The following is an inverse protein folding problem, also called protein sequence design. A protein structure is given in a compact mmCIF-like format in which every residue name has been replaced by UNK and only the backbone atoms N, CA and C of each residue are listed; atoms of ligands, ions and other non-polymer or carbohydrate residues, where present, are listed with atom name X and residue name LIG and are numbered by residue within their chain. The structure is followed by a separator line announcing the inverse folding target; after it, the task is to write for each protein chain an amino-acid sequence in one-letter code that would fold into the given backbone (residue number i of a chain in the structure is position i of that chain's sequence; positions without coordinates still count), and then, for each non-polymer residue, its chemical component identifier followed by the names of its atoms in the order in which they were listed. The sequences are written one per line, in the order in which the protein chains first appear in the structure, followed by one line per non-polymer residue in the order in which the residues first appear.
data_IF_231707212145
#
_entry.id   IF_231707212145
#
_cell.length_a   1.000
_cell.length_b   1.000
_cell.length_c   1.000
_cell.angle_alpha   90.00
_cell.angle_beta   90.00
_cell.angle_gamma   90.00
#
_symmetry.space_group_name_H-M   'P 1'
#
loop_
_entity.id
_entity.type
_entity.pdbx_description
1 polymer ?
#
# COMPACT_ATOMS: atom_id res chain seq x y z
N UNK A 1 33.38 12.09 23.67
CA UNK A 1 33.11 11.12 22.55
C UNK A 1 32.32 10.33 23.05
N UNK A 2 30.49 10.49 22.84
CA UNK A 2 29.56 9.81 22.82
C UNK A 2 29.51 8.55 21.54
N UNK A 3 28.72 7.71 21.95
CA UNK A 3 28.68 6.43 21.00
C UNK A 3 27.45 6.64 20.35
N UNK A 4 27.77 6.43 19.22
CA UNK A 4 26.06 7.00 18.05
C UNK A 4 25.03 5.87 18.05
N UNK A 5 25.02 4.59 18.55
CA UNK A 5 24.32 3.50 18.45
C UNK A 5 23.35 2.80 19.19
N UNK A 6 23.16 3.75 20.00
CA UNK A 6 21.58 3.62 21.10
C UNK A 6 20.17 4.64 20.71
N UNK A 7 19.75 4.80 19.11
CA UNK A 7 18.70 5.34 18.45
C UNK A 7 17.82 3.56 18.47
N UNK A 8 17.79 3.07 19.55
CA UNK A 8 16.96 2.34 19.97
C UNK A 8 15.59 2.53 20.44
N UNK A 9 14.66 3.34 19.83
CA UNK A 9 13.77 4.08 20.48
C UNK A 9 12.61 2.68 20.52
N UNK A 10 12.05 2.41 21.35
CA UNK A 10 10.85 0.69 21.58
C UNK A 10 9.62 1.88 21.32
N UNK A 11 9.36 1.77 20.05
CA UNK A 11 7.67 2.23 20.02
C UNK A 11 6.69 1.14 19.95
N UNK A 12 6.26 1.03 21.62
CA UNK A 12 5.61 0.32 21.87
C UNK A 12 4.19 0.99 21.81
N UNK A 13 3.72 0.74 20.52
CA UNK A 13 2.36 0.37 20.04
C UNK A 13 1.52 0.04 21.74
N UNK A 14 0.59 1.19 22.37
CA UNK A 14 -0.28 0.98 23.79
C UNK A 14 -1.26 -0.22 22.95
N UNK A 15 -1.16 -1.19 22.59
CA UNK A 15 -1.87 -2.58 23.05
C UNK A 15 -2.68 -2.28 24.16
N UNK A 16 -4.33 -1.80 23.92
CA UNK A 16 -5.25 -1.64 25.11
C UNK A 16 -5.91 -2.72 25.09
N UNK A 17 -4.74 -3.43 26.20
CA UNK A 17 -4.86 -5.31 26.29
C UNK A 17 -6.34 -5.41 26.37
N UNK A 18 -7.36 -6.17 25.85
CA UNK A 18 -8.15 -7.19 25.79
C UNK A 18 -7.18 -8.51 26.50
N UNK A 19 -7.15 -8.31 27.70
CA UNK A 19 -6.38 -9.60 28.59
C UNK A 19 -6.85 -10.81 28.40
N UNK A 20 -6.67 -11.94 28.08
CA UNK A 20 -6.81 -13.77 27.92
C UNK A 20 -7.34 -14.24 26.65
N UNK A 21 -5.73 -14.13 26.55
CA UNK A 21 -5.75 -15.64 25.52
C UNK A 21 -4.29 -15.80 25.39
N UNK A 22 -3.84 -16.27 26.59
CA UNK A 22 -2.39 -16.82 26.99
C UNK A 22 -2.57 -18.32 27.34
N UNK A 23 -2.95 -19.20 26.81
CA UNK A 23 -1.95 -20.94 27.22
C UNK A 23 -3.05 -21.81 26.02
N UNK A 24 -1.66 -22.51 25.51
CA UNK A 24 -1.87 -23.30 24.53
C UNK A 24 -1.47 -23.15 23.15
N UNK A 25 -0.17 -22.41 23.01
CA UNK A 25 0.22 -22.86 21.51
C UNK A 25 1.56 -24.02 21.14
N UNK A 26 1.94 -24.86 21.87
CA UNK A 26 2.85 -25.15 21.66
C UNK A 26 2.89 -26.56 20.23
N UNK A 27 2.85 -25.78 19.23
CA UNK A 27 2.74 -26.06 17.98
C UNK A 27 3.96 -25.92 16.87
N UNK A 28 4.67 -26.86 16.80
CA UNK A 28 5.35 -26.89 15.49
C UNK A 28 4.85 -26.17 14.37
N UNK A 29 5.60 -25.20 13.92
CA UNK A 29 4.59 -24.80 12.75
C UNK A 29 5.69 -25.16 11.18
N UNK A 30 4.34 -25.80 10.37
CA UNK A 30 4.91 -26.34 9.25
C UNK A 30 5.27 -25.22 8.04
N UNK A 31 6.28 -25.52 6.87
CA UNK A 31 6.99 -24.85 6.14
C UNK A 31 5.54 -24.25 5.41
N UNK A 32 5.65 -22.85 5.10
CA UNK A 32 4.87 -22.54 3.77
C UNK A 32 4.92 -22.67 2.59
N UNK A 33 4.01 -24.03 2.46
CA UNK A 33 4.27 -23.94 0.38
C UNK A 33 2.94 -23.09 0.33
N UNK A 34 3.93 -22.04 -0.53
CA UNK A 34 3.43 -20.58 -1.49
C UNK A 34 2.51 -21.53 -2.77
N UNK A 35 1.08 -22.08 -2.36
CA UNK A 35 0.52 -22.04 -3.37
C UNK A 35 -0.46 -21.08 -4.36
N UNK A 36 0.45 -20.39 -5.08
CA UNK A 36 0.05 -19.84 -5.86
C UNK A 36 -0.66 -20.54 -7.05
N UNK A 37 -1.83 -20.14 -7.11
CA UNK A 37 -3.38 -20.62 -7.59
C UNK A 37 -2.80 -19.81 -9.03
N UNK A 38 -2.14 -20.33 -9.76
CA UNK A 38 -1.60 -20.34 -11.68
C UNK A 38 -3.19 -20.83 -12.11
N UNK A 39 -4.55 -19.58 -11.95
CA UNK A 39 -5.47 -20.35 -12.90
C UNK A 39 -4.85 -19.22 -14.23
N UNK A 40 -5.58 -19.77 -15.68
CA UNK A 40 -4.95 -19.27 -16.66
C UNK A 40 -6.56 -18.76 -17.11
N UNK A 41 -6.75 -17.38 -16.40
CA UNK A 41 -7.93 -16.45 -16.75
C UNK A 41 -7.12 -15.12 -17.40
N UNK A 42 -8.49 -14.67 -18.05
CA UNK A 42 -7.53 -13.90 -19.04
C UNK A 42 -7.97 -12.50 -18.61
N UNK A 43 -7.18 -11.86 -17.60
CA UNK A 43 -6.53 -10.82 -17.24
C UNK A 43 -6.31 -10.29 -18.64
N UNK A 44 -6.91 -9.30 -19.14
CA UNK A 44 -6.68 -7.93 -20.24
C UNK A 44 -5.49 -7.21 -19.73
N UNK A 45 -4.19 -7.63 -20.68
CA UNK A 45 -3.02 -7.26 -19.70
C UNK A 45 -3.14 -6.03 -19.00
N UNK A 46 -3.38 -5.68 -18.29
CA UNK A 46 -2.63 -4.33 -17.08
C UNK A 46 -1.83 -4.16 -17.29
N UNK A 47 -1.03 -3.32 -18.07
CA UNK A 47 0.20 -2.88 -18.65
C UNK A 47 0.60 -2.36 -17.24
N UNK A 48 1.41 -2.44 -16.37
CA UNK A 48 1.49 -2.12 -15.14
C UNK A 48 3.19 -1.10 -15.64
N UNK A 49 2.55 -0.12 -15.94
CA UNK A 49 3.74 1.37 -15.68
C UNK A 49 5.21 1.00 -15.45
N UNK A 50 6.26 0.78 -15.57
CA UNK A 50 7.43 0.78 -14.79
C UNK A 50 7.78 2.49 -14.16
N UNK A 51 8.25 2.25 -12.97
CA UNK A 51 8.05 3.46 -12.02
C UNK A 51 9.64 3.37 -11.23
N UNK A 52 9.92 4.31 -10.22
CA UNK A 52 10.56 4.07 -9.80
C UNK A 52 10.49 3.92 -8.28
N UNK A 53 10.73 3.20 -6.97
CA UNK A 53 9.83 3.29 -5.36
C UNK A 53 11.03 3.46 -4.14
N UNK A 54 10.62 3.50 -3.80
CA UNK A 54 11.44 3.65 -2.11
C UNK A 54 11.22 2.53 -1.16
N UNK A 55 12.11 1.61 -1.03
CA UNK A 55 11.48 0.42 0.32
C UNK A 55 11.62 1.12 1.34
N UNK A 56 10.43 0.50 2.80
CA UNK A 56 11.02 0.87 3.88
C UNK A 56 11.96 0.38 4.59
N UNK A 57 12.63 0.33 5.45
CA UNK A 57 13.51 -0.03 6.42
C UNK A 57 12.77 -1.08 6.79
N UNK A 58 13.53 -2.32 7.50
CA UNK A 58 13.38 -3.54 7.83
C UNK A 58 12.32 -3.94 9.27
N UNK A 59 12.59 -2.91 9.88
CA UNK A 59 11.43 -2.44 11.16
C UNK A 59 9.86 -1.69 10.81
N UNK A 60 10.05 -1.13 9.63
CA UNK A 60 9.20 -0.33 9.24
C UNK A 60 7.83 -1.38 8.22
N UNK A 61 8.79 -2.02 7.36
CA UNK A 61 8.39 -3.13 7.00
C UNK A 61 7.68 -4.20 7.59
N UNK A 62 8.94 -5.14 8.70
CA UNK A 62 7.55 -5.95 9.52
C UNK A 62 6.51 -5.35 10.56
N UNK A 63 6.75 -4.00 10.80
CA UNK A 63 5.36 -3.22 11.34
C UNK A 63 4.45 -3.05 10.95
N UNK A 64 4.35 -2.41 9.49
CA UNK A 64 3.26 -2.76 8.64
C UNK A 64 2.58 -3.93 8.04
N UNK A 65 3.42 -4.83 7.65
CA UNK A 65 2.99 -6.15 7.42
C UNK A 65 1.94 -7.12 8.65
N UNK A 66 2.80 -6.50 10.05
CA UNK A 66 1.76 -7.25 10.82
C UNK A 66 0.55 -6.66 11.05
N UNK A 67 0.46 -5.00 10.96
CA UNK A 67 -0.39 -4.33 10.76
C UNK A 67 -1.72 -4.91 9.34
N UNK A 68 -1.24 -5.09 8.49
CA UNK A 68 -1.93 -5.77 7.37
C UNK A 68 -2.58 -6.96 7.85
N UNK A 69 -1.60 -7.79 8.57
CA UNK A 69 -2.15 -9.29 8.38
C UNK A 69 -3.34 -9.10 9.13
N UNK A 70 -3.05 -8.31 10.93
CA UNK A 70 -4.27 -8.17 11.67
C UNK A 70 -5.09 -7.54 11.07
N UNK A 71 -5.30 -6.10 10.08
CA UNK A 71 -6.42 -6.02 9.42
C UNK A 71 -7.38 -7.19 8.48
N UNK A 72 -6.36 -8.52 7.74
CA UNK A 72 -6.80 -9.30 7.44
C UNK A 72 -8.04 -10.31 8.54
N UNK A 73 -7.26 -10.43 9.56
CA UNK A 73 -7.90 -11.25 10.52
C UNK A 73 -9.00 -11.27 10.76
N UNK A 74 -9.86 -11.95 9.90
CA UNK A 74 -11.35 -11.86 10.03
C UNK A 74 -12.48 -10.65 9.37
N UNK A 75 -11.56 -10.09 8.47
CA UNK A 75 -12.35 -9.37 7.41
C UNK A 75 -12.13 -9.90 5.78
N UNK A 76 -12.67 -9.42 5.12
CA UNK A 76 -12.42 -9.54 3.61
C UNK A 76 -10.97 -8.88 2.97
N UNK A 77 -10.40 -8.18 3.74
CA UNK A 77 -9.53 -7.65 3.25
C UNK A 77 -7.95 -8.28 2.62
N UNK A 78 -7.28 -7.64 1.74
CA UNK A 78 -6.43 -8.38 0.92
C UNK A 78 -4.76 -7.93 0.97
N UNK A 79 -3.64 -8.34 2.03
CA UNK A 79 -2.72 -7.58 2.31
C UNK A 79 -1.99 -7.71 1.07
N UNK A 80 -1.58 -6.16 0.68
CA UNK A 80 -0.63 -6.13 -0.21
C UNK A 80 0.85 -6.38 -0.14
N UNK A 81 1.28 -7.35 -0.94
CA UNK A 81 2.34 -8.54 -0.45
C UNK A 81 4.13 -7.42 -0.43
N UNK A 82 3.98 -6.18 -0.98
CA UNK A 82 4.99 -5.27 -0.71
C UNK A 82 4.66 -3.71 -0.68
N UNK A 83 5.17 -3.53 0.08
CA UNK A 83 4.86 -2.07 0.73
C UNK A 83 6.30 -1.14 0.67
N UNK A 84 5.79 -0.04 -0.58
CA UNK A 84 6.95 0.81 -1.20
C UNK A 84 6.33 2.29 -1.21
N UNK A 85 6.63 3.32 -1.58
CA UNK A 85 6.33 4.32 -1.97
C UNK A 85 6.84 4.74 -3.50
N UNK A 86 5.94 4.94 -4.48
CA UNK A 86 6.26 5.76 -6.04
C UNK A 86 7.13 7.09 -6.02
N UNK A 87 7.86 7.07 -6.40
CA UNK A 87 8.19 8.41 -6.66
C UNK A 87 8.62 8.88 -7.76
N UNK A 88 9.06 8.46 -9.13
CA UNK A 88 8.54 8.38 -10.83
C UNK A 88 8.39 7.28 -11.47
N UNK A 89 7.21 7.73 -12.26
CA UNK A 89 6.59 6.83 -13.07
C UNK A 89 6.73 6.87 -14.49
N UNK A 90 6.71 6.30 -15.27
CA UNK A 90 6.27 6.52 -17.07
C UNK A 90 8.00 6.07 -17.63
N UNK A 91 8.52 5.40 -16.81
CA UNK A 91 9.90 4.69 -17.05
C UNK A 91 9.95 4.09 -18.23
N UNK A 92 9.03 3.60 -19.07
CA UNK A 92 9.00 2.83 -20.26
C UNK A 92 10.30 3.02 -21.41
N UNK A 93 10.63 4.23 -21.36
CA UNK A 93 11.93 4.29 -22.14
C UNK A 93 13.30 3.81 -21.80
N UNK A 94 13.03 3.85 -20.44
CA UNK A 94 14.92 3.67 -19.56
C UNK A 94 15.20 2.18 -19.30
N UNK A 95 16.21 1.80 -19.33
CA UNK A 95 16.91 0.45 -19.08
C UNK A 95 16.98 0.58 -17.10
N UNK A 96 16.74 -0.77 -17.07
CA UNK A 96 17.04 -0.56 -15.52
C UNK A 96 18.89 -0.31 -14.76
N UNK A 97 19.45 -0.21 -15.67
CA UNK A 97 20.69 0.35 -15.52
C UNK A 97 20.39 2.30 -15.54
N UNK A 98 20.19 2.71 -16.64
CA UNK A 98 19.41 4.27 -16.31
C UNK A 98 18.68 4.43 -15.19
N UNK A 99 18.08 3.70 -15.06
CA UNK A 99 17.09 4.11 -13.60
C UNK A 99 17.88 4.12 -12.50
N UNK A 100 18.82 2.97 -12.49
CA UNK A 100 19.58 3.01 -10.98
C UNK A 100 21.07 3.87 -11.30
N UNK A 101 21.39 4.23 -12.10
CA UNK A 101 22.61 5.14 -11.98
C UNK A 101 22.13 6.68 -11.77
N UNK A 102 20.77 7.02 -12.47
CA UNK A 102 19.62 7.93 -12.04
C UNK A 102 19.49 8.37 -10.88
N UNK A 103 19.10 7.02 -10.12
CA UNK A 103 18.72 6.72 -8.46
C UNK A 103 19.96 7.49 -7.97
N UNK A 104 21.07 6.36 -8.23
CA UNK A 104 22.51 6.54 -7.72
C UNK A 104 23.31 7.50 -7.39
N UNK A 105 22.70 8.50 -8.38
CA UNK A 105 23.24 9.98 -8.54
C UNK A 105 22.46 11.17 -7.47
N UNK A 106 20.86 10.82 -7.64
CA UNK A 106 19.89 11.24 -6.99
C UNK A 106 20.22 11.39 -5.55
N UNK A 107 20.91 10.03 -5.08
CA UNK A 107 21.00 9.52 -3.64
C UNK A 107 22.58 10.47 -3.19
N UNK A 108 23.28 10.57 -3.99
CA UNK A 108 24.37 11.00 -3.40
C UNK A 108 25.15 11.78 -2.42
N UNK A 109 24.09 12.77 -2.45
CA UNK A 109 24.26 13.98 -1.39
C UNK A 109 24.03 13.16 -0.43
N UNK A 110 24.10 12.29 0.19
CA UNK A 110 23.89 12.13 1.48
C UNK A 110 22.92 12.50 2.13
N UNK A 111 21.66 13.22 1.34
CA UNK A 111 20.30 12.84 2.44
C UNK A 111 19.26 12.09 2.59
N UNK A 112 19.45 11.91 3.96
CA UNK A 112 18.86 10.59 4.88
C UNK A 112 17.32 10.59 4.43
N UNK A 113 17.10 10.17 3.36
CA UNK A 113 15.20 9.76 3.28
C UNK A 113 14.41 9.48 4.38
N UNK A 114 14.04 10.32 4.75
CA UNK A 114 13.07 10.14 5.65
C UNK A 114 11.58 10.68 5.60
N UNK A 115 10.71 10.28 6.30
CA UNK A 115 9.32 10.25 6.11
C UNK A 115 8.78 10.14 7.43
N UNK A 116 7.16 10.44 7.16
CA UNK A 116 6.27 10.04 8.27
C UNK A 116 4.90 10.18 7.48
N UNK A 117 4.17 9.00 8.33
CA UNK A 117 2.79 8.62 8.35
C UNK A 117 1.77 9.67 8.22
N UNK A 118 0.76 9.64 7.32
CA UNK A 118 0.04 11.65 7.24
C UNK A 118 -1.67 10.58 8.45
N UNK A 119 -2.24 9.82 7.12
CA UNK A 119 -3.53 9.20 7.53
C UNK A 119 -3.84 8.12 6.60
N UNK A 120 -4.94 7.16 7.19
CA UNK A 120 -5.44 6.62 6.11
C UNK A 120 -6.58 6.84 4.83
N UNK A 121 -6.34 6.44 3.65
CA UNK A 121 -7.49 6.63 2.72
C UNK A 121 -7.63 5.75 2.33
N UNK A 122 -9.36 5.45 1.73
CA UNK A 122 -9.38 4.72 0.31
C UNK A 122 -9.56 5.01 -0.81
N UNK A 123 -8.47 4.97 -1.71
CA UNK A 123 -8.50 5.13 -3.34
C UNK A 123 -8.93 3.95 -4.06
N UNK A 124 -10.19 4.30 -4.40
CA UNK A 124 -10.73 3.03 -5.39
C UNK A 124 -10.96 1.67 -4.31
N UNK A 125 -10.39 0.65 -4.65
CA UNK A 125 -10.73 -0.54 -4.40
C UNK A 125 -9.35 -0.81 -3.05
N UNK A 126 -8.27 0.16 -2.98
CA UNK A 126 -7.05 0.54 -2.33
C UNK A 126 -6.99 1.01 -1.15
N UNK A 127 -6.60 0.27 -0.17
CA UNK A 127 -6.36 0.93 1.32
C UNK A 127 -5.11 1.03 1.16
N UNK A 128 -4.95 2.37 1.47
CA UNK A 128 -3.46 3.31 2.02
C UNK A 128 -3.12 4.29 2.82
N UNK A 129 -1.88 4.49 3.33
CA UNK A 129 -1.68 4.97 4.01
C UNK A 129 -0.90 6.26 3.22
N UNK A 130 -1.29 7.53 3.57
CA UNK A 130 -0.48 8.89 3.36
C UNK A 130 0.88 9.22 3.40
N UNK A 131 2.29 9.23 3.16
CA UNK A 131 3.32 10.00 3.23
C UNK A 131 3.72 11.05 2.89
N UNK A 132 4.58 11.45 4.34
CA UNK A 132 4.33 12.98 3.77
C UNK A 132 6.02 12.83 3.96
N UNK A 133 6.90 13.63 3.03
CA UNK A 133 8.34 13.80 2.73
C UNK A 133 8.99 14.97 2.11
N UNK A 134 9.54 15.74 2.59
CA UNK A 134 10.11 16.86 1.78
C UNK A 134 11.35 16.24 0.49
N UNK A 135 11.80 15.57 1.16
CA UNK A 135 13.20 14.47 0.86
C UNK A 135 12.63 14.00 -0.64
N UNK A 136 11.41 12.98 -0.50
CA UNK A 136 10.59 12.30 -1.64
C UNK A 136 10.36 13.31 -2.55
N UNK A 137 9.94 14.33 -2.34
CA UNK A 137 9.93 15.37 -3.51
C UNK A 137 11.04 15.94 -4.50
N UNK A 138 11.96 16.10 -3.48
CA UNK A 138 13.39 16.78 -3.48
C UNK A 138 13.79 15.74 -4.53
N UNK A 139 13.86 14.82 -4.30
CA UNK A 139 14.77 13.15 -4.91
C UNK A 139 13.84 12.91 -6.15
N UNK A 140 12.54 13.00 -6.31
CA UNK A 140 11.56 12.78 -7.82
C UNK A 140 12.55 14.22 -8.66
N UNK A 141 12.49 15.25 -7.91
CA UNK A 141 12.71 16.35 -8.74
C UNK A 141 14.44 15.99 -9.56
N UNK A 142 15.20 15.79 -8.58
CA UNK A 142 16.16 15.32 -9.34
C UNK A 142 16.20 14.22 -10.44
N UNK A 143 15.80 12.99 -9.73
CA UNK A 143 15.49 11.91 -10.87
C UNK A 143 14.96 12.65 -12.20
N UNK A 144 13.92 13.54 -12.11
CA UNK A 144 13.36 13.99 -12.52
C UNK A 144 14.36 14.76 -13.81
N UNK A 145 15.21 15.12 -13.49
CA UNK A 145 16.44 15.91 -14.50
C UNK A 145 17.37 14.90 -14.99
N UNK A 146 17.54 13.49 -14.34
CA UNK A 146 18.65 12.73 -15.08
C UNK A 146 16.97 11.92 -16.00
N UNK A 147 16.26 11.58 -15.61
CA UNK A 147 14.98 11.02 -16.39
C UNK A 147 13.74 12.01 -17.35
N UNK A 148 13.88 12.71 -18.24
CA UNK A 148 13.06 13.39 -18.53
C UNK A 148 12.07 13.37 -18.47
N UNK A 149 11.79 12.35 -19.50
CA UNK A 149 10.38 11.49 -19.85
C UNK A 149 9.72 10.55 -18.48
N UNK A 150 10.16 10.22 -17.37
CA UNK A 150 10.12 10.64 -16.06
C UNK A 150 9.14 11.19 -15.73
N UNK A 151 7.72 10.91 -14.70
CA UNK A 151 7.00 11.90 -14.11
C UNK A 151 6.71 11.56 -12.35
N UNK A 152 7.38 12.63 -11.86
CA UNK A 152 7.05 12.48 -10.20
C UNK A 152 5.72 12.06 -9.94
N UNK A 153 5.80 11.14 -9.30
CA UNK A 153 4.16 10.77 -8.06
C UNK A 153 4.17 12.12 -7.89
N UNK A 154 2.27 12.68 -7.91
CA UNK A 154 1.98 13.69 -7.40
C UNK A 154 1.67 14.02 -5.93
N UNK A 155 1.36 12.67 -5.10
CA UNK A 155 1.16 12.00 -3.64
C UNK A 155 2.21 11.22 -3.77
N UNK A 156 3.03 11.25 -2.12
CA UNK A 156 3.37 10.15 -1.72
C UNK A 156 2.35 9.07 -0.79
N UNK A 157 2.36 7.98 -1.44
CA UNK A 157 1.59 7.04 -0.23
C UNK A 157 2.18 5.67 0.02
N UNK A 158 1.97 4.96 0.34
CA UNK A 158 1.84 3.30 0.44
C UNK A 158 0.61 2.84 0.21
N UNK A 159 0.20 1.35 -0.33
CA UNK A 159 -0.73 0.60 -0.81
C UNK A 159 -0.49 -0.59 0.25
N UNK A 160 -1.38 -0.32 1.06
CA UNK A 160 -1.42 -1.52 2.51
C UNK A 160 -1.98 -2.81 1.62
N UNK A 161 -2.92 -2.61 1.25
CA UNK A 161 -4.03 -3.92 0.45
C UNK A 161 -5.50 -3.57 -0.04
N UNK A 162 -5.89 -4.32 -0.73
CA UNK A 162 -7.06 -4.28 -1.54
C UNK A 162 -8.40 -4.59 -0.68
N UNK A 163 -9.35 -3.74 -0.84
CA UNK A 163 -10.92 -3.55 -0.23
C UNK A 163 -11.67 -4.07 -1.07
N UNK A 164 -11.72 -4.63 -2.38
CA UNK A 164 -12.75 -5.01 -3.87
C UNK A 164 -13.50 -6.01 -2.94
N UNK A 165 -13.04 -6.85 -2.70
CA UNK A 165 -13.81 -7.83 -1.63
C UNK A 165 -14.81 -7.88 -0.46
N UNK A 166 -14.57 -6.27 -0.11
CA UNK A 166 -15.55 -5.37 0.95
C UNK A 166 -16.92 -4.66 0.22
N UNK A 167 -17.64 -4.51 0.58
CA UNK A 167 -19.18 -4.16 -0.03
C UNK A 167 -18.65 -2.95 0.33
N UNK A 168 -19.43 -2.19 -1.15
CA UNK A 168 -18.70 -0.48 -1.26
C UNK A 168 -19.55 0.15 -0.07
N UNK A 169 -21.14 -0.20 0.26
CA UNK A 169 -21.57 0.52 1.43
C UNK A 169 -20.75 0.74 2.66
N UNK A 170 -20.09 -0.90 3.14
CA UNK A 170 -19.00 -0.76 3.87
C UNK A 170 -17.84 -0.42 4.28
N UNK A 171 -17.35 0.50 3.18
CA UNK A 171 -15.72 0.71 3.28
C UNK A 171 -15.35 1.79 4.01
N UNK A 172 -16.56 2.67 4.18
CA UNK A 172 -16.48 4.10 5.30
C UNK A 172 -16.46 3.65 6.42
N UNK A 173 -17.19 2.52 6.95
CA UNK A 173 -17.16 1.63 8.41
C UNK A 173 -16.00 1.07 8.36
N UNK A 174 -15.62 0.15 7.39
CA UNK A 174 -14.05 -0.47 7.68
C UNK A 174 -12.82 0.51 8.06
N UNK A 175 -13.25 1.62 7.04
CA UNK A 175 -11.83 2.11 7.28
C UNK A 175 -11.59 3.56 8.79
N UNK A 176 -12.99 3.21 8.83
CA UNK A 176 -13.18 4.10 10.61
C UNK A 176 -12.54 3.12 11.55
N UNK A 177 -12.94 1.72 11.49
CA UNK A 177 -12.02 0.75 11.89
C UNK A 177 -10.82 0.49 12.16
N UNK A 178 -10.28 0.93 11.10
CA UNK A 178 -8.77 0.52 10.74
C UNK A 178 -8.05 1.86 11.45
N UNK A 179 -8.79 2.90 11.16
CA UNK A 179 -8.58 4.02 11.91
C UNK A 179 -8.44 4.21 13.42
N UNK A 180 -9.36 3.64 13.66
CA UNK A 180 -9.65 3.40 15.46
C UNK A 180 -8.52 2.44 15.99
N UNK A 181 -7.99 1.51 15.13
CA UNK A 181 -7.25 0.13 15.73
C UNK A 181 -6.32 0.35 15.49
N UNK A 182 -5.40 1.56 14.18
CA UNK A 182 -4.23 1.46 13.66
C UNK A 182 -3.82 3.19 14.23
N UNK A 183 -3.70 4.00 14.98
CA UNK A 183 -3.89 5.66 14.89
C UNK A 183 -2.81 5.69 14.31
N UNK A 184 -2.44 6.44 13.32
CA UNK A 184 -0.86 6.55 12.68
C UNK A 184 -0.73 8.57 14.10
N UNK A 185 0.64 7.84 14.27
CA UNK A 185 0.82 9.19 15.21
C UNK A 185 2.07 10.19 13.80
N UNK A 186 1.76 11.16 13.17
CA UNK A 186 2.23 11.79 12.37
C UNK A 186 3.55 13.05 12.86
N UNK A 187 3.68 12.96 13.93
CA UNK A 187 4.98 13.10 14.74
C UNK A 187 5.99 12.24 14.51
N UNK A 188 5.88 10.98 14.65
CA UNK A 188 6.73 9.93 14.39
C UNK A 188 7.82 9.70 12.75
N UNK A 189 8.82 10.57 12.96
CA UNK A 189 9.58 10.42 11.76
C UNK A 189 10.71 8.76 11.67
N UNK A 190 10.46 8.69 9.95
CA UNK A 190 10.60 7.08 9.48
C UNK A 190 12.10 7.30 8.48
N UNK A 191 12.86 6.43 8.25
CA UNK A 191 14.01 6.29 7.87
C UNK A 191 13.27 5.39 6.59
N UNK A 192 13.76 5.50 5.09
CA UNK A 192 13.45 4.72 4.12
C UNK A 192 14.63 4.06 3.92
N UNK A 193 15.28 2.84 3.57
CA UNK A 193 16.60 1.58 2.79
C UNK A 193 17.69 2.28 2.80
N UNK A 194 17.44 3.62 2.17
CA UNK A 194 18.34 4.56 1.30
C UNK A 194 19.07 4.58 0.36
N UNK A 195 18.31 3.15 -0.58
CA UNK A 195 18.22 2.96 -2.27
C UNK A 195 16.70 3.05 -2.84
N UNK A 196 17.09 3.61 -3.83
CA UNK A 196 15.98 3.32 -5.23
C UNK A 196 15.79 2.09 -6.06
N UNK A 197 14.00 1.55 -5.51
CA UNK A 197 14.53 0.34 -7.04
C UNK A 197 13.35 0.61 -7.84
N UNK A 198 14.49 -0.14 -9.07
CA UNK A 198 13.16 0.49 -10.35
C UNK A 198 12.62 -1.20 -10.05
N UNK A 199 11.01 -0.53 -10.21
CA UNK A 199 10.09 -1.63 -10.25
C UNK A 199 9.38 -1.99 -11.85
N UNK A 200 9.72 -2.95 -12.73
CA UNK A 200 9.77 -3.46 -13.82
C UNK A 200 8.68 -4.72 -13.44
N UNK A 201 7.50 -4.46 -12.72
CA UNK A 201 6.61 -5.54 -12.83
C UNK A 201 5.88 -5.66 -14.31
N UNK A 202 6.20 -5.09 -15.25
CA UNK A 202 5.80 -5.53 -16.47
C UNK A 202 6.49 -6.79 -17.26
N UNK A 203 7.68 -6.71 -16.45
CA UNK A 203 8.46 -7.96 -17.13
C UNK A 203 8.06 -9.44 -16.71
N UNK A 204 6.48 -9.31 -17.02
CA UNK A 204 6.30 -11.08 -17.13
C UNK A 204 7.37 -11.31 -18.17
N UNK A 205 7.97 -12.17 -17.75
CA UNK A 205 8.88 -12.98 -18.37
C UNK A 205 8.32 -13.64 -19.36
N UNK A 206 8.14 -13.35 -20.46
CA UNK A 206 7.63 -13.65 -22.01
C UNK A 206 8.88 -14.65 -22.48
N UNK A 207 8.21 -15.69 -22.18
CA UNK A 207 8.75 -17.10 -21.85
C UNK A 207 9.08 -17.23 -23.44
N UNK A 208 10.55 -16.84 -24.12
CA UNK A 208 10.96 -16.12 -25.50
C UNK A 208 10.09 -16.70 -26.39
N UNK A 209 9.52 -16.92 -27.20
CA UNK A 209 8.24 -17.22 -27.60
C UNK A 209 8.67 -18.32 -28.37
N UNK A 210 8.38 -20.06 -27.59
CA UNK A 210 9.80 -20.76 -28.22
C UNK A 210 9.52 -21.31 -29.75
N UNK A 211 10.80 -20.34 -30.13
CA UNK A 211 11.33 -20.56 -31.74
C UNK A 211 10.65 -22.03 -32.60
N UNK A 212 9.41 -21.31 -32.97
CA UNK A 212 8.59 -22.50 -33.53
C UNK A 212 9.51 -23.02 -35.32
N UNK A 213 10.56 -23.97 -34.60
CA UNK A 213 11.27 -24.39 -36.10
C UNK A 213 10.76 -24.79 -36.93
N UNK A 214 10.47 -24.00 -38.14
CA UNK A 214 9.60 -24.14 -39.40
C UNK A 214 9.00 -25.81 -39.58
N UNK A 215 7.58 -25.90 -39.01
CA UNK A 215 7.15 -26.81 -39.00
C UNK A 215 6.92 -27.44 -40.02
N UNK A 216 7.84 -28.66 -40.71
CA UNK A 216 8.29 -29.25 -41.96
C UNK A 216 6.54 -29.43 -42.29
N UNK A 217 6.36 -28.96 -43.91
CA UNK A 217 5.10 -28.78 -44.24
C UNK A 217 4.93 -30.54 -44.49
N UNK A 218 4.36 -31.15 -44.07
CA UNK A 218 3.69 -32.48 -44.19
C UNK A 218 2.43 -32.03 -45.19
N UNK A 219 2.93 -32.90 -46.33
CA UNK A 219 1.97 -32.64 -47.30
C UNK A 219 0.70 -33.01 -47.36
N UNK A 220 -0.03 -32.10 -47.78
CA UNK A 220 -1.20 -32.73 -47.57
C UNK A 220 -2.13 -32.72 -48.32
N UNK A 221 -2.48 -34.21 -47.92
CA UNK A 221 -3.49 -35.09 -49.12
C UNK A 221 -4.84 -34.19 -49.54
N UNK A 222 -4.86 -33.91 -51.22
CA UNK A 222 -5.96 -33.25 -51.50
C UNK A 222 -7.31 -33.09 -50.64
N UNK A 223 -8.03 -32.58 -50.19
CA UNK A 223 -9.35 -32.63 -49.92
C UNK A 223 -10.55 -31.87 -50.86
N UNK A 224 -11.22 -33.21 -51.43
CA UNK A 224 -12.26 -32.47 -52.60
C UNK A 224 -12.93 -31.04 -52.20
N UNK A 225 -12.95 -29.99 -53.02
CA UNK A 225 -14.07 -29.41 -53.18
C UNK A 225 -15.51 -29.32 -52.69
N UNK A 226 -16.18 -28.37 -51.61
CA UNK A 226 -17.30 -28.68 -51.28
C UNK A 226 -18.22 -27.63 -52.00
N UNK A 227 -19.63 -27.88 -52.83
CA UNK A 227 -20.40 -26.78 -53.67
C UNK A 227 -21.03 -25.68 -53.01
N UNK A 228 -21.41 -24.99 -53.39
CA UNK A 228 -22.02 -23.61 -53.04
C UNK A 228 -23.32 -23.41 -52.89
N UNK A 229 -23.99 -24.65 -52.87
CA UNK A 229 -25.31 -24.18 -53.11
C UNK A 229 -26.08 -25.03 -51.96
N UNK A 230 -26.45 -24.95 -50.63
CA UNK A 230 -27.32 -25.01 -49.50
C UNK A 230 -28.18 -23.47 -49.14
N UNK A 231 -28.83 -22.84 -49.70
CA UNK A 231 -29.90 -21.88 -49.20
C UNK A 231 -31.33 -22.21 -49.50
N UNK A 232 -32.42 -21.58 -48.80
CA UNK A 232 -33.73 -21.58 -48.49
C UNK A 232 -34.38 -23.07 -47.85
N UNK A 233 -35.56 -22.79 -47.70
CA UNK A 233 -36.63 -24.05 -46.79
C UNK A 233 -35.95 -23.93 -45.05
N UNK A 234 -36.49 -23.48 -43.77
CA UNK A 234 -38.07 -23.78 -43.71
C UNK A 234 -38.15 -22.37 -42.94
N UNK A 235 -39.39 -21.90 -43.59
CA UNK A 235 -40.51 -21.32 -42.60
C UNK A 235 -41.85 -21.81 -41.92
N UNK A 236 -42.26 -20.95 -40.73
CA UNK A 236 -43.20 -21.12 -40.46
C UNK A 236 -44.22 -22.70 -39.36
N UNK A 237 -43.95 -21.96 -38.02
CA UNK A 237 -45.08 -22.12 -37.33
C UNK A 237 -45.82 -23.72 -36.83
N UNK A 238 -46.02 -23.59 -35.64
CA UNK A 238 -46.94 -23.60 -34.45
C UNK A 238 -47.27 -22.78 -33.42
N UNK A 239 -48.73 -22.20 -33.19
CA UNK A 239 -48.58 -21.28 -32.16
C UNK A 239 -50.14 -21.95 -31.03
N UNK A 240 -50.30 -21.57 -29.74
CA UNK A 240 -51.21 -22.00 -29.16
C UNK A 240 -50.49 -23.05 -27.54
N UNK A 241 -50.97 -22.78 -26.74
CA UNK A 241 -52.18 -22.68 -25.73
C UNK A 241 -51.67 -21.46 -24.61
N UNK A 242 -52.60 -20.78 -23.97
CA UNK A 242 -52.98 -20.11 -22.69
C UNK A 242 -53.01 -21.39 -20.89
N UNK A 243 -53.03 -21.06 -20.49
CA UNK A 243 -54.16 -20.26 -19.33
C UNK A 243 -53.60 -20.86 -17.70
N UNK A 244 -54.16 -19.77 -17.08
CA UNK A 244 -54.30 -19.97 -15.44
C UNK A 244 -53.07 -20.43 -14.64
N UNK A 245 -53.21 -19.74 -12.96
CA UNK A 245 -53.99 -18.72 -13.04
C UNK A 245 -53.68 -18.74 -10.69
N UNK A 246 -54.30 -18.22 -9.89
CA UNK A 246 -54.23 -18.28 -8.79
C UNK A 246 -53.00 -17.22 -8.11
N UNK A 247 -52.96 -17.08 -6.89
CA UNK A 247 -53.96 -16.17 -5.82
C UNK A 247 -53.44 -15.90 -4.76
N UNK A 248 -53.98 -14.53 -4.04
CA UNK A 248 -54.42 -14.80 -3.00
C UNK A 248 -53.09 -14.30 -1.63
N UNK A 249 -53.39 -13.82 -0.74
CA UNK A 249 -52.65 -13.80 1.03
C UNK A 249 -51.41 -12.80 1.15
N UNK A 250 -51.28 -11.57 1.98
CA UNK A 250 -52.61 -11.27 2.50
C UNK A 250 -52.22 -11.85 4.23
N UNK A 251 -52.20 -10.17 5.03
CA UNK A 251 -52.12 -10.29 6.86
C UNK A 251 -51.35 -10.99 7.73
N UNK A 252 -50.90 -10.04 8.36
CA UNK A 252 -50.14 -10.20 9.88
C UNK A 252 -48.93 -9.17 9.90
N UNK A 253 -48.67 -8.27 10.16
CA UNK A 253 -48.95 -7.85 11.72
C UNK A 253 -48.55 -7.94 13.02
N UNK A 254 -48.00 -7.11 13.84
CA UNK A 254 -47.31 -6.95 15.28
C UNK A 254 -46.08 -7.88 15.33
N UNK A 255 -44.94 -7.71 15.86
CA UNK A 255 -45.16 -7.84 17.54
C UNK A 255 -43.79 -6.59 17.72
N UNK A 256 -44.12 -5.42 18.97
CA UNK A 256 -43.57 -5.19 19.95
C UNK A 256 -42.68 -5.33 20.94
N UNK A 257 -41.59 -4.81 20.58
CA UNK A 257 -40.53 -4.46 21.80
C UNK A 257 -39.90 -3.33 21.66
N UNK A 258 -39.92 -1.70 21.77
CA UNK A 258 -39.70 -1.43 23.46
C UNK A 258 -38.71 -2.01 23.92
N UNK A 259 -37.57 -1.40 24.15
CA UNK A 259 -36.92 -1.17 25.40
C UNK A 259 -35.78 -0.25 25.00
N UNK A 260 -35.11 0.27 26.44
CA UNK A 260 -35.03 1.94 27.06
C UNK A 260 -33.62 2.37 26.71
N UNK A 261 -33.34 3.76 26.34
CA UNK A 261 -32.12 4.69 26.00
C UNK A 261 -31.41 4.22 27.41
N UNK A 262 -30.15 4.20 27.01
CA UNK A 262 -29.33 4.26 28.19
C UNK A 262 -28.61 5.51 28.65
N UNK A 263 -28.86 5.78 29.86
CA UNK A 263 -28.71 6.78 31.11
C UNK A 263 -27.75 8.16 30.82
N UNK A 264 -27.95 9.22 30.57
CA UNK A 264 -27.21 10.26 30.62
C UNK A 264 -26.13 9.94 31.97
N UNK A 265 -24.93 9.89 31.87
CA UNK A 265 -23.84 10.22 32.54
C UNK A 265 -23.31 11.30 33.08
N UNK A 266 -23.64 11.31 34.55
CA UNK A 266 -23.00 12.54 34.95
C UNK A 266 -21.80 13.18 34.73
N UNK A 267 -21.00 14.05 34.15
CA UNK A 267 -19.76 14.49 34.20
C UNK A 267 -19.67 15.04 35.38
N UNK A 268 -19.35 15.00 36.57
CA UNK A 268 -19.19 15.89 37.69
C UNK A 268 -17.61 16.70 37.23
N UNK A 269 -17.70 18.05 37.33
CA UNK A 269 -16.92 18.94 37.46
C UNK A 269 -15.86 18.85 38.97
N UNK A 270 -14.63 18.85 39.04
CA UNK A 270 -13.55 19.10 39.94
C UNK A 270 -12.52 19.87 39.31
N UNK A 271 -12.34 21.50 38.96
CA UNK A 271 -11.84 22.29 39.74
C UNK A 271 -10.18 22.02 40.81
N UNK A 272 -9.82 22.89 39.74
CA UNK A 272 -8.32 22.99 41.13
C UNK A 272 -7.28 22.74 41.78
N UNK A 273 -6.46 22.81 41.20
CA UNK A 273 -4.91 23.43 41.71
C UNK A 273 -4.22 23.84 40.65
N UNK A 274 -3.63 25.50 40.36
CA UNK A 274 -3.26 26.18 41.26
C UNK A 274 -1.80 25.50 42.05
N UNK A 275 -0.81 26.83 41.98
CA UNK A 275 0.56 26.90 41.78
C UNK A 275 1.86 25.90 41.06
N UNK A 276 2.78 26.49 40.56
CA UNK A 276 3.99 27.42 41.39
C UNK A 276 4.64 28.12 39.87
N UNK A 277 4.94 29.81 40.50
CA UNK A 277 5.13 30.62 39.68
C UNK A 277 6.81 30.21 40.09
N UNK A 278 8.06 30.09 39.00
CA UNK A 278 9.33 30.48 38.92
C UNK A 278 10.08 31.36 37.89
N UNK A 279 10.27 32.27 38.39
CA UNK A 279 10.73 33.38 37.51
C UNK A 279 12.49 33.04 37.73
N UNK A 280 13.29 32.71 36.82
CA UNK A 280 14.47 33.17 36.73
C UNK A 280 15.21 33.65 35.30
N UNK A 281 15.35 35.10 36.02
CA UNK A 281 16.34 35.98 34.69
C UNK A 281 17.80 35.57 35.14
N UNK A 282 18.45 35.85 34.12
CA UNK A 282 19.69 35.90 33.92
C UNK A 282 20.42 36.49 32.88
N UNK A 283 20.60 37.85 32.97
CA UNK A 283 21.36 38.34 32.09
C UNK A 283 22.91 38.72 32.35
N UNK A 284 23.87 39.29 30.88
CA UNK A 284 25.25 39.05 31.18
C UNK A 284 25.92 37.96 31.06
N UNK A 285 27.47 37.88 29.98
CA UNK A 285 28.00 38.80 30.01
C UNK A 285 28.72 39.15 28.74
N UNK A 286 29.34 40.20 28.55
CA UNK A 286 30.13 40.89 26.91
C UNK A 286 31.42 40.67 27.47
N UNK A 287 32.40 40.50 26.82
CA UNK A 287 33.46 40.72 26.44
C UNK A 287 34.33 39.78 24.81
N UNK A 288 34.44 40.63 23.78
CA UNK A 288 35.25 40.91 23.57
C UNK A 288 37.33 40.53 23.92
N UNK A 289 37.66 39.62 23.05
CA UNK A 289 39.12 40.29 22.71
C UNK A 289 40.01 39.64 21.22
N UNK A 290 40.45 40.07 20.31
CA UNK A 290 41.58 39.97 19.57
C UNK A 290 42.45 38.40 19.70
N UNK A 291 42.96 38.13 18.53
CA UNK A 291 43.61 36.43 18.59
C UNK A 291 43.65 35.98 17.13
N UNK A 292 44.76 36.27 16.02
CA UNK A 292 45.65 35.99 15.55
C UNK A 292 46.81 36.37 15.78
N UNK A 293 47.87 36.20 14.77
CA UNK A 293 48.35 34.99 14.28
C UNK A 293 48.58 33.47 14.96
N UNK A 294 49.17 32.64 14.17
CA UNK A 294 49.95 32.36 12.99
C UNK A 294 50.44 30.97 12.19
N UNK A 295 51.18 31.31 11.46
CA UNK A 295 51.35 29.49 10.58
C UNK A 295 52.25 28.38 11.07
N UNK A 296 52.06 27.23 10.89
CA UNK A 296 53.33 26.67 11.19
C UNK A 296 53.05 25.77 9.33
N UNK A 297 54.53 25.63 9.10
CA UNK A 297 54.78 24.76 7.24
C UNK A 297 55.21 23.88 8.17
N UNK A 298 55.23 22.27 7.64
CA UNK A 298 55.83 21.25 7.74
C UNK A 298 56.30 21.09 6.29
N UNK A 299 57.85 20.41 6.50
CA UNK A 299 58.45 19.45 5.15
C UNK A 299 58.48 18.05 5.75
#
# INVERSE_FOLDING_TARGET
MGDPSDYGARVTWKHKSHSRWEDDFGGTFPPLATNMSTGPDACAGITIMPYACLLFADNVDRFMRVAANSIAEGSSFEPHPIFHVPVIGSLHHYTAKDVAGAASRATADKVVLSFRFGRWELSGSLLRATVESTSVRELAGHMQRELPLGRPWASSYVTVGSVATIDKERREEFLAAVEAAFPIDPQIEYSFKGHVEYNNHNVATHKPAAIRLPRHRRTQTQQPARSPHRKWACEAGTTCMDTSSTDTGLMGANVTRMLPPPSAGIIKSSKSSKSSKATRTSASRAAQAHGRPALHVWR
#
